data_IF_660102858250
#
_entry.id   IF_660102858250
#
_cell.length_a   1.000
_cell.length_b   1.000
_cell.length_c   1.000
_cell.angle_alpha   90.00
_cell.angle_beta   90.00
_cell.angle_gamma   90.00
#
_symmetry.space_group_name_H-M   'P 1'
#
loop_
_entity.id
_entity.type
_entity.pdbx_description
1 polymer ?
#
# COMPACT_ATOMS: atom_id res chain seq x y z
N UNK A 1 25.46 14.61 11.91
CA UNK A 1 24.38 14.91 12.04
C UNK A 1 22.99 13.99 12.03
N UNK A 2 22.32 13.43 12.93
CA UNK A 2 21.94 12.20 12.59
C UNK A 2 20.53 12.53 11.70
N UNK A 3 20.51 11.75 10.67
CA UNK A 3 19.40 12.60 9.61
C UNK A 3 17.95 12.22 10.29
N UNK A 4 17.22 13.13 10.60
CA UNK A 4 15.99 12.97 11.25
C UNK A 4 15.21 11.51 11.26
N UNK A 5 14.40 11.49 9.59
CA UNK A 5 13.74 10.55 9.03
C UNK A 5 14.71 8.97 9.69
N UNK A 6 15.83 8.89 9.69
CA UNK A 6 16.60 7.69 9.73
C UNK A 6 16.20 6.58 10.79
N UNK A 7 15.51 7.45 11.85
CA UNK A 7 15.18 6.40 12.99
C UNK A 7 13.68 6.77 13.62
N UNK A 8 12.74 7.42 12.17
CA UNK A 8 11.85 7.73 12.68
C UNK A 8 10.47 6.59 11.87
N UNK A 9 9.74 6.06 12.64
CA UNK A 9 8.65 4.93 12.35
C UNK A 9 7.69 6.13 12.20
N UNK A 10 6.94 6.21 10.89
CA UNK A 10 5.70 7.00 10.52
C UNK A 10 4.28 6.08 10.65
N UNK A 11 3.43 6.22 11.05
CA UNK A 11 1.87 5.29 11.28
C UNK A 11 1.19 5.42 10.19
N UNK A 12 0.20 4.49 10.11
CA UNK A 12 -1.05 4.64 9.03
C UNK A 12 -0.80 5.11 7.57
N UNK A 13 0.45 4.67 7.21
CA UNK A 13 0.91 5.06 5.69
C UNK A 13 1.20 6.82 5.58
N UNK A 14 1.52 7.22 6.48
CA UNK A 14 1.95 8.52 6.58
C UNK A 14 4.07 8.33 6.17
N UNK A 15 4.55 9.34 5.35
CA UNK A 15 5.98 9.41 5.24
C UNK A 15 6.74 10.43 6.10
N UNK A 16 7.69 9.58 6.22
CA UNK A 16 8.51 11.08 7.04
C UNK A 16 9.43 12.00 6.24
N UNK A 17 8.86 13.25 6.36
CA UNK A 17 9.46 14.06 5.81
C UNK A 17 10.31 15.33 7.06
N UNK A 18 11.42 16.30 6.44
CA UNK A 18 12.44 16.86 7.22
C UNK A 18 11.42 18.21 7.45
N UNK A 19 10.87 18.99 8.47
CA UNK A 19 10.58 20.04 9.00
C UNK A 19 11.42 21.14 8.62
N UNK A 20 11.26 22.97 8.35
CA UNK A 20 12.32 23.49 8.22
C UNK A 20 13.01 23.84 9.36
N UNK A 21 12.54 23.23 10.50
CA UNK A 21 13.26 23.54 11.75
C UNK A 21 14.04 21.99 12.23
N UNK A 22 14.65 21.47 10.95
CA UNK A 22 15.22 19.95 10.90
C UNK A 22 14.83 18.72 11.43
N UNK A 23 13.60 18.99 11.80
CA UNK A 23 12.95 18.06 12.91
C UNK A 23 11.94 17.19 11.97
N UNK A 24 12.19 15.24 12.30
CA UNK A 24 11.17 15.05 11.59
C UNK A 24 9.07 14.77 11.48
N UNK A 25 8.61 15.59 10.36
CA UNK A 25 7.10 14.97 10.89
C UNK A 25 6.64 14.27 9.77
N UNK A 26 5.79 13.60 10.41
CA UNK A 26 4.82 12.16 9.63
C UNK A 26 3.91 12.86 9.18
N UNK A 27 3.77 12.73 7.74
CA UNK A 27 3.09 13.44 6.77
C UNK A 27 2.14 12.48 5.82
N UNK A 28 0.47 12.42 5.80
CA UNK A 28 -0.05 11.84 4.65
C UNK A 28 0.46 12.11 3.75
N UNK A 29 0.05 11.23 2.38
CA UNK A 29 0.69 11.64 1.31
C UNK A 29 -0.43 12.49 0.73
N UNK A 30 -0.33 13.97 -0.06
CA UNK A 30 -0.90 14.69 -0.28
C UNK A 30 -1.31 14.90 -2.12
N UNK A 31 -0.40 14.15 -3.07
CA UNK A 31 -0.51 13.85 -3.87
C UNK A 31 -0.37 12.48 -4.53
N UNK A 32 -0.94 11.89 -5.19
CA UNK A 32 -1.07 10.76 -5.35
C UNK A 32 -1.37 10.76 -6.86
N UNK A 33 -0.31 9.59 -8.03
CA UNK A 33 -0.44 9.48 -9.24
C UNK A 33 -1.83 9.25 -9.76
N UNK A 34 -2.20 9.72 -10.91
CA UNK A 34 -3.66 8.72 -11.08
C UNK A 34 -3.66 7.89 -12.31
N UNK A 35 -2.54 6.99 -11.69
CA UNK A 35 -2.41 5.69 -12.75
C UNK A 35 -3.40 4.90 -11.98
N UNK A 36 -3.65 4.14 -12.98
CA UNK A 36 -5.14 3.08 -12.01
C UNK A 36 -4.09 1.59 -11.92
N UNK A 37 -3.94 1.41 -10.94
CA UNK A 37 -3.12 0.57 -10.47
C UNK A 37 -3.74 -0.32 -9.18
N UNK A 38 -5.23 -0.94 -9.36
CA UNK A 38 -5.58 -1.06 -8.52
C UNK A 38 -5.26 -2.50 -7.29
N UNK A 39 -5.60 -2.05 -6.13
CA UNK A 39 -5.42 -2.66 -4.60
C UNK A 39 -6.73 -3.03 -4.01
N UNK A 40 -6.81 -3.71 -3.41
CA UNK A 40 -7.66 -4.28 -2.78
C UNK A 40 -7.29 -4.17 -0.96
N UNK A 41 -7.98 -3.29 -0.27
CA UNK A 41 -7.30 -3.51 1.06
C UNK A 41 -7.38 -4.19 2.19
N UNK A 42 -6.88 -4.09 3.47
CA UNK A 42 -7.36 -4.93 4.18
C UNK A 42 -8.90 -4.57 5.27
N UNK A 43 -9.50 -3.65 4.76
CA UNK A 43 -10.81 -2.96 5.10
C UNK A 43 -11.70 -3.46 3.66
N UNK A 44 -11.23 -4.54 2.47
CA UNK A 44 -12.53 -4.90 1.85
C UNK A 44 -12.69 -3.80 0.97
N UNK A 45 -12.04 -2.60 0.83
CA UNK A 45 -12.24 -1.15 0.15
C UNK A 45 -11.19 -1.58 -0.74
N UNK A 46 -11.48 -1.76 -2.27
CA UNK A 46 -10.82 -1.23 -3.10
C UNK A 46 -10.37 0.26 -3.79
N UNK A 47 -8.93 0.95 -3.76
CA UNK A 47 -8.36 1.91 -3.83
C UNK A 47 -7.51 1.75 -5.39
N UNK A 48 -7.85 3.17 -5.79
CA UNK A 48 -7.05 3.31 -7.50
C UNK A 48 -5.76 3.14 -7.79
N UNK A 49 -4.57 2.96 -6.85
CA UNK A 49 -3.23 2.53 -6.37
C UNK A 49 -3.21 2.25 -4.78
N UNK A 50 -1.77 2.20 -5.10
CA UNK A 50 -1.15 2.07 -3.45
C UNK A 50 -1.03 3.59 -3.00
N UNK A 51 -0.94 4.67 -3.77
CA UNK A 51 -0.70 5.36 -2.90
C UNK A 51 -1.95 6.20 -2.32
N UNK A 52 -3.45 5.95 -3.09
CA UNK A 52 -4.84 6.34 -2.42
C UNK A 52 -5.17 5.75 -1.78
N UNK A 53 -4.44 4.50 -1.14
CA UNK A 53 -5.11 3.12 -0.07
C UNK A 53 -3.43 3.72 1.20
N UNK A 54 -2.60 4.57 0.73
CA UNK A 54 -1.89 5.00 2.22
C UNK A 54 -2.32 6.74 2.17
N UNK A 55 -2.98 6.96 1.57
CA UNK A 55 -3.25 8.35 1.84
C UNK A 55 -4.63 8.57 2.67
N UNK A 56 -5.39 7.34 2.54
CA UNK A 56 -6.80 7.42 2.86
C UNK A 56 -6.58 6.52 4.06
N UNK A 57 -5.63 5.08 4.19
CA UNK A 57 -5.04 4.89 5.10
C UNK A 57 -4.66 6.05 6.88
N UNK A 58 -3.61 6.62 6.11
CA UNK A 58 -3.32 7.93 7.10
C UNK A 58 -4.06 8.94 7.44
N UNK A 59 -5.28 9.76 6.61
CA UNK A 59 -6.01 10.52 7.01
C UNK A 59 -6.60 9.93 7.71
N UNK A 60 -7.46 8.66 7.52
CA UNK A 60 -8.27 8.15 8.39
C UNK A 60 -7.91 7.75 10.01
N UNK A 61 -6.70 7.77 10.57
CA UNK A 61 -5.72 6.74 10.91
C UNK A 61 -6.11 5.68 11.58
N UNK A 62 -6.23 4.73 9.78
CA UNK A 62 -6.53 3.30 10.35
C UNK A 62 -5.36 2.81 9.61
N UNK A 63 -4.59 1.57 10.03
CA UNK A 63 -3.47 0.67 9.56
C UNK A 63 -3.90 -0.41 8.48
N UNK A 64 -4.86 0.69 7.42
CA UNK A 64 -5.17 -0.57 6.32
C UNK A 64 -4.31 -1.09 5.45
N UNK A 65 -4.13 -2.24 5.40
CA UNK A 65 -2.58 -2.88 4.74
C UNK A 65 -3.38 -2.97 2.76
N UNK A 66 -2.08 -3.47 2.42
CA UNK A 66 -2.89 -4.01 1.26
C UNK A 66 -2.93 -5.37 1.38
N UNK A 67 -4.42 -6.25 0.94
CA UNK A 67 -4.96 -7.21 0.87
C UNK A 67 -4.34 -8.74 -0.33
N UNK A 68 -4.51 -7.13 -1.14
CA UNK A 68 -4.14 -8.49 -2.96
C UNK A 68 -4.15 -7.35 -3.90
N UNK A 69 -3.68 -7.31 -5.12
CA UNK A 69 -3.53 -6.47 -6.14
C UNK A 69 -4.59 -7.02 -6.67
N UNK A 70 -5.15 -5.89 -7.67
CA UNK A 70 -6.61 -5.70 -7.91
C UNK A 70 -7.44 -4.90 -7.33
N UNK A 71 -8.44 -5.44 -7.93
CA UNK A 71 -9.80 -5.05 -7.43
C UNK A 71 -10.39 -6.03 -6.61
N UNK A 72 -10.80 -5.75 -4.84
CA UNK A 72 -11.77 -6.39 -4.22
C UNK A 72 -13.17 -6.76 -5.23
N UNK A 73 -13.42 -8.01 -4.85
CA UNK A 73 -14.57 -8.69 -5.45
C UNK A 73 -14.16 -9.34 -7.08
N UNK A 74 -13.04 -8.88 -7.36
CA UNK A 74 -12.48 -9.81 -8.36
C UNK A 74 -11.68 -11.02 -8.03
N UNK A 75 -12.75 -11.64 -7.19
CA UNK A 75 -12.63 -12.88 -6.80
C UNK A 75 -12.92 -14.08 -7.90
N UNK A 76 -13.11 -14.20 -8.84
CA UNK A 76 -13.05 -15.32 -9.86
C UNK A 76 -12.26 -16.42 -10.25
N UNK A 77 -10.85 -15.93 -9.61
CA UNK A 77 -10.25 -17.51 -9.43
C UNK A 77 -8.64 -17.83 -8.24
N UNK A 78 -8.95 -16.71 -7.36
CA UNK A 78 -7.78 -16.54 -6.38
C UNK A 78 -7.85 -17.60 -5.35
N UNK A 79 -9.48 -17.90 -4.61
CA UNK A 79 -9.09 -18.66 -3.53
C UNK A 79 -8.64 -20.21 -3.89
N UNK A 80 -8.39 -20.59 -5.47
CA UNK A 80 -8.40 -21.67 -6.29
C UNK A 80 -7.02 -22.13 -6.18
N UNK A 81 -5.74 -20.78 -6.49
CA UNK A 81 -4.75 -20.78 -6.79
C UNK A 81 -3.71 -20.66 -5.39
N UNK A 82 -4.17 -19.52 -4.50
CA UNK A 82 -3.74 -19.62 -3.48
C UNK A 82 -2.82 -21.28 -3.06
N UNK A 83 -3.91 -21.62 -2.92
CA UNK A 83 -3.37 -23.44 -2.19
C UNK A 83 -2.57 -23.75 -3.42
N UNK A 84 -3.14 -23.69 -5.22
CA UNK A 84 -2.11 -24.33 -5.57
C UNK A 84 -0.64 -23.77 -5.93
N UNK A 85 -0.14 -22.46 -5.26
CA UNK A 85 0.65 -21.62 -5.40
C UNK A 85 1.82 -22.25 -3.89
N UNK A 86 1.01 -22.63 -2.70
CA UNK A 86 1.44 -23.18 -1.63
C UNK A 86 1.65 -24.59 -1.90
N UNK A 87 0.91 -25.27 -2.52
CA UNK A 87 1.34 -26.65 -2.34
C UNK A 87 2.19 -27.11 -4.41
N UNK A 88 2.24 -26.54 -4.96
CA UNK A 88 3.34 -26.69 -6.38
C UNK A 88 3.13 -25.45 -7.87
N UNK A 89 4.24 -25.19 -7.91
CA UNK A 89 5.24 -24.72 -8.69
C UNK A 89 3.91 -23.99 -9.50
N UNK A 90 3.33 -22.96 -9.52
CA UNK A 90 2.93 -21.85 -10.90
C UNK A 90 3.74 -20.35 -10.00
N UNK A 91 4.59 -20.40 -11.01
CA UNK A 91 5.68 -18.88 -11.43
C UNK A 91 3.83 -17.69 -11.42
N UNK A 92 3.98 -16.78 -10.47
CA UNK A 92 3.30 -15.88 -11.06
C UNK A 92 3.95 -15.14 -12.05
N UNK A 93 3.93 -15.61 -12.99
CA UNK A 93 3.89 -14.83 -14.26
C UNK A 93 3.04 -13.77 -14.68
N UNK A 94 2.66 -12.60 -14.27
CA UNK A 94 2.17 -11.42 -14.63
C UNK A 94 3.60 -11.02 -15.28
N UNK A 95 3.36 -11.33 -16.49
CA UNK A 95 4.57 -10.45 -17.41
C UNK A 95 4.25 -9.24 -18.22
N UNK A 96 5.12 -7.77 -17.33
CA UNK A 96 4.88 -7.10 -18.03
C UNK A 96 5.74 -6.64 -19.69
N UNK A 97 5.27 -6.51 -21.15
CA UNK A 97 6.28 -6.23 -21.77
C UNK A 97 7.00 -5.21 -21.85
#
# INVERSE_FOLDING_TARGET
>A
VSEPCEKTYCAWGATCVVSEDGKALCQCPADCPLTSDPVCGSDDITYTNYCHLRQASCQKRKNTRVKHQGACGEYLIDELLFFICVFGKITSSRGSD
#
